data_IF_056353559957
#
_entry.id   IF_056353559957
#
_cell.length_a   1.000
_cell.length_b   1.000
_cell.length_c   1.000
_cell.angle_alpha   90.00
_cell.angle_beta   90.00
_cell.angle_gamma   90.00
#
_symmetry.space_group_name_H-M   'P 1'
#
loop_
_entity.id
_entity.type
_entity.pdbx_description
1 polymer ?
#
# COMPACT_ATOMS: atom_id res chain seq x y z
N UNK A 1 -6.55 -11.64 -9.63
CA UNK A 1 -5.64 -11.19 -8.32
C UNK A 1 -5.65 -9.82 -7.44
N UNK A 2 -6.05 -9.76 -6.72
CA UNK A 2 -6.20 -8.48 -6.15
C UNK A 2 -4.97 -7.92 -6.07
N UNK A 3 -4.20 -6.76 -6.06
CA UNK A 3 -3.05 -6.28 -6.26
C UNK A 3 -3.04 -6.55 -4.73
N UNK A 4 -3.86 -6.05 -3.82
CA UNK A 4 -3.60 -6.10 -1.92
C UNK A 4 -2.85 -7.61 -1.65
N UNK A 5 -3.44 -8.95 -2.36
CA UNK A 5 -2.42 -9.92 -1.94
C UNK A 5 -1.39 -10.27 -2.32
N UNK A 6 -1.40 -9.53 -3.28
CA UNK A 6 0.45 -9.61 -4.44
C UNK A 6 0.75 -8.80 -2.99
N UNK A 7 0.93 -7.72 -3.28
CA UNK A 7 1.76 -6.79 -2.02
C UNK A 7 1.51 -7.12 -0.73
N UNK A 8 1.16 -7.77 0.13
CA UNK A 8 0.85 -8.90 0.92
C UNK A 8 2.19 -9.76 0.86
N UNK A 9 1.71 -10.87 -0.22
CA UNK A 9 3.02 -11.78 -0.26
C UNK A 9 4.38 -11.19 -0.71
N UNK A 10 4.53 -9.76 -1.60
CA UNK A 10 6.04 -9.58 -1.99
C UNK A 10 6.28 -8.83 -1.34
N UNK A 11 6.30 -7.82 -0.32
CA UNK A 11 6.19 -7.10 0.91
C UNK A 11 6.58 -8.30 1.59
N UNK A 12 6.36 -8.98 2.41
CA UNK A 12 6.40 -10.18 3.27
C UNK A 12 7.42 -10.78 3.14
N UNK A 13 8.07 -10.94 2.04
CA UNK A 13 9.20 -11.85 1.62
C UNK A 13 10.18 -10.35 1.67
N UNK A 14 9.99 -9.35 1.36
CA UNK A 14 11.17 -7.94 1.03
C UNK A 14 11.26 -7.49 2.70
N UNK A 15 10.04 -8.03 3.84
CA UNK A 15 10.45 -7.14 4.75
C UNK A 15 10.83 -8.41 5.65
N UNK A 16 11.18 -9.53 5.12
CA UNK A 16 11.81 -10.83 6.14
C UNK A 16 13.18 -9.91 7.02
N UNK A 17 13.19 -9.91 8.37
CA UNK A 17 14.10 -9.90 8.65
C UNK A 17 14.43 -8.44 9.25
N UNK A 18 13.64 -8.23 8.71
CA UNK A 18 13.15 -6.15 9.45
C UNK A 18 12.21 -6.40 10.49
N UNK A 19 12.75 -4.92 11.36
CA UNK A 19 11.59 -4.67 12.86
C UNK A 19 10.38 -4.87 11.97
N UNK A 20 9.87 -4.42 11.14
CA UNK A 20 8.30 -4.41 10.31
C UNK A 20 7.66 -5.80 10.02
N UNK A 21 6.73 -6.10 10.40
CA UNK A 21 5.94 -7.45 10.10
C UNK A 21 4.69 -6.98 9.36
N UNK A 22 4.35 -7.74 8.19
CA UNK A 22 3.43 -7.86 7.83
C UNK A 22 1.81 -8.56 7.72
N UNK A 23 0.81 -7.58 8.36
CA UNK A 23 -0.56 -8.23 8.78
C UNK A 23 -1.30 -8.20 7.17
N UNK A 24 -1.70 -9.34 7.65
CA UNK A 24 -3.01 -9.83 6.86
C UNK A 24 -4.38 -9.37 6.79
N UNK A 25 -3.98 -8.58 8.33
CA UNK A 25 -6.18 -8.07 8.28
C UNK A 25 -5.98 -6.81 7.79
N UNK A 26 -7.26 -6.14 8.17
CA UNK A 26 -7.61 -4.48 7.02
C UNK A 26 -6.94 -3.68 8.35
N UNK A 27 -6.74 -2.69 8.03
CA UNK A 27 -6.22 -1.25 8.39
C UNK A 27 -7.05 -1.15 9.84
N UNK A 28 -8.17 -1.19 9.34
CA UNK A 28 -9.63 -0.87 10.58
C UNK A 28 -10.02 -2.16 10.98
N UNK A 29 -10.68 -2.02 12.44
CA UNK A 29 -11.42 -3.20 12.98
C UNK A 29 -13.24 -2.64 12.26
N UNK A 30 -14.10 -3.27 12.73
CA UNK A 30 -15.74 -3.62 12.51
C UNK A 30 -16.03 -2.25 12.68
N UNK A 31 -15.33 -1.44 13.62
CA UNK A 31 -16.21 -0.16 14.13
C UNK A 31 -15.19 0.74 13.98
N UNK A 32 -14.19 0.78 12.71
CA UNK A 32 -13.69 2.23 12.27
C UNK A 32 -12.27 2.15 12.85
N UNK A 33 -11.83 1.26 13.99
CA UNK A 33 -10.97 1.89 14.63
C UNK A 33 -9.91 1.61 14.50
N UNK A 34 -9.02 2.22 13.95
CA UNK A 34 -7.60 1.98 13.12
C UNK A 34 -7.04 1.42 13.86
N UNK A 35 -5.88 -0.08 13.17
CA UNK A 35 -5.51 -0.98 13.61
C UNK A 35 -3.97 -1.08 14.20
N UNK A 36 -3.71 0.27 12.68
CA UNK A 36 -2.27 -0.15 12.36
C UNK A 36 -1.57 1.12 13.46
N UNK A 37 -2.20 1.97 14.33
CA UNK A 37 -1.80 3.19 15.42
C UNK A 37 -1.66 2.01 16.66
N UNK A 38 -2.89 1.00 16.90
CA UNK A 38 -2.67 0.30 18.04
C UNK A 38 -1.62 -0.45 18.13
N UNK A 39 -1.12 -1.06 16.76
CA UNK A 39 -0.38 -2.34 16.91
C UNK A 39 0.87 -1.60 15.79
N UNK A 40 2.19 -1.29 16.14
CA UNK A 40 3.05 -0.44 15.98
C UNK A 40 3.38 -1.87 15.43
N UNK A 41 4.44 -1.38 14.40
CA UNK A 41 5.70 -2.26 13.71
C UNK A 41 5.12 -3.17 12.59
N UNK A 42 3.49 -3.22 12.74
CA UNK A 42 2.90 -4.33 11.66
C UNK A 42 2.17 -3.18 10.51
N UNK A 43 2.77 -3.25 9.26
CA UNK A 43 2.49 -2.85 7.88
C UNK A 43 1.00 -3.71 7.56
N UNK A 44 -0.04 -2.76 7.61
CA UNK A 44 -1.51 -3.33 7.40
C UNK A 44 -1.51 -2.24 5.89
N UNK A 45 -2.23 -3.29 5.07
CA UNK A 45 -2.65 -3.04 3.51
C UNK A 45 -4.40 -2.90 3.34
N UNK A 46 -4.60 -1.74 2.55
CA UNK A 46 -6.32 -1.85 2.85
C UNK A 46 -6.62 -2.46 1.46
N UNK A 47 -7.79 -2.62 1.60
CA UNK A 47 -8.59 -3.09 0.06
C UNK A 47 -8.11 -2.61 -1.48
N UNK A 48 -8.45 -3.37 -2.35
CA UNK A 48 -8.23 -2.41 -3.47
C UNK A 48 -9.22 -1.76 -4.14
N UNK A 49 -9.30 0.06 -4.30
CA UNK A 49 -9.94 0.40 -4.66
C UNK A 49 -10.10 0.81 -6.33
N UNK A 50 -10.99 0.51 -7.26
CA UNK A 50 -10.70 0.01 -8.90
C UNK A 50 -11.45 1.10 -9.22
N UNK A 51 -10.90 1.80 -10.24
CA UNK A 51 -11.82 2.95 -10.57
C UNK A 51 -11.86 2.38 -12.06
N UNK A 52 -12.77 2.64 -13.16
CA UNK A 52 -12.62 2.30 -14.77
C UNK A 52 -13.27 3.38 -15.28
N UNK A 53 -12.69 3.95 -16.40
CA UNK A 53 -12.74 4.87 -17.35
C UNK A 53 -12.91 4.56 -18.48
N UNK A 54 -13.57 5.03 -19.49
CA UNK A 54 -14.02 4.92 -20.93
C UNK A 54 -12.83 6.06 -21.26
N UNK A 55 -12.35 6.03 -22.40
CA UNK A 55 -10.94 6.59 -22.62
C UNK A 55 -11.59 6.89 -24.09
N UNK A 56 -12.04 6.02 -24.90
CA UNK A 56 -12.01 6.08 -26.54
C UNK A 56 -13.32 5.26 -26.39
N UNK A 57 -14.86 5.86 -26.86
CA UNK A 57 -15.82 5.55 -27.52
C UNK A 57 -15.51 5.06 -28.85
N UNK A 58 -16.10 3.54 -29.20
CA UNK A 58 -16.16 3.60 -30.57
C UNK A 58 -17.16 2.38 -31.30
N UNK A 59 -17.83 2.78 -32.12
CA UNK A 59 -18.72 2.16 -32.53
C UNK A 59 -19.28 0.76 -32.64
N UNK A 60 -18.61 0.23 -32.75
CA UNK A 60 -18.54 -1.52 -32.73
C UNK A 60 -18.23 -2.15 -31.29
N UNK A 61 -18.33 -1.45 -30.54
CA UNK A 61 -18.05 -1.64 -28.84
C UNK A 61 -17.08 -2.45 -28.22
N UNK A 62 -15.66 -1.97 -29.41
CA UNK A 62 -14.48 -1.92 -28.68
C UNK A 62 -13.76 -0.84 -28.01
N UNK A 63 -14.82 -0.26 -27.14
CA UNK A 63 -14.12 0.29 -26.31
C UNK A 63 -12.84 0.60 -25.35
N UNK A 64 -12.02 1.61 -25.60
CA UNK A 64 -10.85 1.98 -25.01
C UNK A 64 -10.87 2.35 -23.30
N UNK A 65 -10.69 1.20 -22.52
CA UNK A 65 -11.16 2.13 -20.70
C UNK A 65 -9.28 1.70 -19.99
N UNK A 66 -9.50 2.91 -19.20
CA UNK A 66 -8.21 2.62 -18.35
C UNK A 66 -8.95 2.34 -16.71
N UNK A 67 -8.43 1.39 -16.87
CA UNK A 67 -8.63 0.66 -15.21
C UNK A 67 -7.20 1.53 -14.33
N UNK A 68 -7.83 2.11 -13.33
CA UNK A 68 -6.84 2.65 -12.08
C UNK A 68 -7.34 1.72 -10.53
N UNK A 69 -6.62 1.26 -9.99
CA UNK A 69 -5.98 0.78 -8.73
C UNK A 69 -6.16 1.23 -7.94
N UNK A 70 -5.91 1.67 -6.87
CA UNK A 70 -5.40 2.24 -5.37
C UNK A 70 -5.33 1.63 -4.63
N UNK A 71 -4.07 1.67 -3.60
CA UNK A 71 -3.99 0.80 -2.50
C UNK A 71 -3.27 1.66 -1.62
N UNK A 72 -3.80 1.73 0.00
CA UNK A 72 -3.15 1.84 1.10
C UNK A 72 -2.63 0.68 1.72
N UNK A 73 -1.47 1.43 2.13
CA UNK A 73 -0.48 0.74 3.72
C UNK A 73 -0.58 1.85 4.35
N UNK A 74 -0.59 1.25 5.74
CA UNK A 74 -0.20 2.16 6.81
C UNK A 74 0.78 1.28 7.61
N UNK A 75 2.03 1.77 8.10
CA UNK A 75 2.37 1.60 9.63
C UNK A 75 3.06 2.43 10.05
N UNK A 76 2.44 2.34 11.15
CA UNK A 76 2.80 3.05 12.60
C UNK A 76 4.18 2.94 13.79
N UNK A 77 5.02 3.93 13.78
CA UNK A 77 5.95 3.45 14.83
C UNK A 77 6.46 4.32 15.87
N UNK A 78 7.08 4.10 17.30
CA UNK A 78 7.07 4.98 18.06
C UNK A 78 8.01 6.22 17.92
N UNK A 79 7.52 7.30 18.20
CA UNK A 79 8.22 8.66 17.83
C UNK A 79 9.56 8.55 18.60
N UNK A 80 9.83 7.63 20.04
CA UNK A 80 11.07 7.72 20.37
C UNK A 80 11.82 6.78 20.34
N UNK A 81 11.08 5.58 19.53
CA UNK A 81 12.04 4.61 19.66
C UNK A 81 11.31 4.02 18.12
N UNK A 82 12.33 4.94 17.03
CA UNK A 82 11.94 4.27 15.80
C UNK A 82 13.19 2.97 15.53
N UNK A 83 12.96 2.05 14.71
CA UNK A 83 13.38 1.11 13.90
C UNK A 83 14.38 1.34 13.19
N UNK A 84 15.83 1.15 13.69
CA UNK A 84 17.17 1.83 13.08
C UNK A 84 17.01 1.43 11.73
N UNK A 85 16.67 0.49 11.10
CA UNK A 85 16.17 -0.04 9.16
C UNK A 85 15.06 1.10 8.86
N UNK A 86 14.38 1.73 9.29
CA UNK A 86 13.33 2.62 9.10
C UNK A 86 13.30 3.27 8.08
N UNK A 87 14.27 3.60 7.47
CA UNK A 87 14.75 4.07 5.99
C UNK A 87 14.60 3.23 5.07
N UNK A 88 15.58 2.04 5.01
CA UNK A 88 14.91 0.80 4.30
C UNK A 88 13.78 0.32 4.29
N UNK A 89 13.20 0.19 5.49
CA UNK A 89 11.90 -0.08 5.44
C UNK A 89 10.65 0.91 4.61
N UNK A 90 11.18 2.07 4.77
CA UNK A 90 10.02 2.69 3.72
C UNK A 90 10.52 2.60 2.56
N UNK A 91 11.62 2.80 2.09
CA UNK A 91 12.07 2.08 0.91
C UNK A 91 11.75 1.23 -0.01
N UNK A 92 11.70 0.16 1.06
CA UNK A 92 11.20 -1.57 0.76
C UNK A 92 9.97 -1.38 0.39
N UNK A 93 9.10 -0.69 0.97
CA UNK A 93 7.92 -0.36 0.81
C UNK A 93 7.30 0.57 -0.21
N UNK A 94 7.50 1.34 -0.71
CA UNK A 94 8.06 2.21 -1.64
C UNK A 94 8.17 1.23 -3.20
N UNK A 95 9.23 0.58 -3.00
CA UNK A 95 9.51 -0.51 -4.26
C UNK A 95 8.55 -1.40 -4.46
N UNK A 96 7.75 -1.93 -3.31
CA UNK A 96 6.82 -3.09 -3.55
C UNK A 96 5.90 -3.25 -4.80
N UNK A 97 5.70 -1.96 -4.90
CA UNK A 97 5.28 -1.71 -6.70
C UNK A 97 5.55 -2.52 -7.94
N UNK A 98 7.18 -2.73 -7.65
CA UNK A 98 7.63 -3.53 -8.81
C UNK A 98 7.77 -4.33 -9.31
N UNK A 99 6.70 -5.47 -7.96
CA UNK A 99 6.63 -6.75 -7.85
C UNK A 99 5.50 -6.94 -8.78
N UNK A 100 4.89 -6.16 -8.61
CA UNK A 100 3.57 -5.70 -9.53
C UNK A 100 3.48 -5.62 -11.01
N UNK A 101 3.26 -6.46 -12.11
CA UNK A 101 3.53 -6.36 -13.21
C UNK A 101 2.36 -6.43 -14.36
N UNK A 102 1.88 -6.15 -15.30
CA UNK A 102 1.26 -6.06 -16.23
C UNK A 102 0.18 -4.06 -16.57
N UNK A 103 0.90 -3.17 -15.94
CA UNK A 103 -0.01 -2.06 -15.62
C UNK A 103 0.60 -1.22 -16.60
N UNK A 104 0.30 -0.06 -17.22
CA UNK A 104 1.05 0.62 -17.90
C UNK A 104 1.80 2.20 -16.71
N UNK A 105 1.15 1.88 -15.92
CA UNK A 105 1.98 3.40 -14.50
C UNK A 105 2.12 2.29 -12.93
N UNK A 106 3.04 3.13 -12.54
CA UNK A 106 3.06 2.01 -11.33
C UNK A 106 3.49 2.61 -10.05
N UNK A 107 3.05 3.46 -9.25
CA UNK A 107 3.60 4.80 -8.74
C UNK A 107 2.93 4.08 -7.30
N UNK A 108 4.22 5.03 -6.00
CA UNK A 108 4.00 4.61 -4.42
C UNK A 108 3.96 6.22 -4.41
N UNK A 109 3.39 6.57 -3.18
CA UNK A 109 3.78 8.10 -2.78
C UNK A 109 3.85 7.67 -0.71
N UNK A 110 4.54 8.17 -0.28
CA UNK A 110 5.03 7.98 1.32
C UNK A 110 4.07 9.57 1.49
N UNK A 111 3.36 9.29 2.62
CA UNK A 111 3.11 10.86 3.54
C UNK A 111 3.55 10.21 5.37
N UNK A 112 4.26 10.95 5.60
CA UNK A 112 4.49 11.08 7.26
C UNK A 112 3.51 12.25 8.39
N UNK A 113 2.90 11.07 8.72
CA UNK A 113 2.04 11.87 10.15
C UNK A 113 2.79 12.09 11.49
N UNK A 114 3.33 12.83 11.74
CA UNK A 114 4.30 12.73 13.49
C UNK A 114 3.39 13.72 13.89
N UNK A 115 2.84 12.56 15.35
CA UNK A 115 2.19 12.95 16.11
C UNK A 115 3.61 12.76 17.74
N UNK A 116 2.99 13.25 19.16
CA UNK A 116 4.11 12.89 20.13
C UNK A 116 4.54 11.86 20.26
N UNK A 117 3.84 10.80 20.56
CA UNK A 117 4.25 9.11 21.07
C UNK A 117 4.68 8.57 19.15
N UNK A 118 3.81 8.93 18.50
CA UNK A 118 4.38 7.87 17.20
C UNK A 118 4.44 8.34 16.28
N UNK A 119 4.97 7.59 15.11
CA UNK A 119 4.84 8.33 13.76
C UNK A 119 3.83 7.56 12.60
N UNK A 120 3.30 7.95 11.67
CA UNK A 120 2.74 7.27 10.75
C UNK A 120 3.38 7.34 9.62
N UNK A 121 3.61 6.04 8.60
CA UNK A 121 4.08 6.46 7.35
C UNK A 121 2.92 5.71 6.54
N UNK A 122 2.04 6.39 5.61
CA UNK A 122 0.99 6.19 4.84
C UNK A 122 1.17 5.89 3.56
N UNK A 123 1.26 4.57 3.02
CA UNK A 123 2.12 4.45 1.56
C UNK A 123 0.41 4.09 0.64
N UNK A 124 0.77 5.13 -0.58
CA UNK A 124 -0.20 5.15 -1.95
C UNK A 124 -0.01 4.92 -2.87
N UNK A 125 -0.55 3.48 -3.26
CA UNK A 125 -0.05 2.84 -4.36
C UNK A 125 -1.39 3.27 -5.55
N UNK A 126 -0.56 3.59 -6.87
CA UNK A 126 -1.58 4.04 -8.17
C UNK A 126 -0.96 2.77 -8.76
N UNK A 127 -1.91 2.40 -9.33
CA UNK A 127 -1.54 1.16 -10.58
C UNK A 127 -2.69 1.52 -11.58
N UNK A 128 -2.32 1.97 -12.81
CA UNK A 128 -3.02 2.02 -14.31
C UNK A 128 -3.00 0.90 -15.18
N UNK A 129 -3.83 0.78 -16.27
CA UNK A 129 -4.05 -0.13 -16.97
C UNK A 129 -4.92 0.21 -18.01
N UNK A 130 -4.41 0.13 -19.43
CA UNK A 130 -5.14 0.49 -20.25
C UNK A 130 -5.49 -0.51 -21.08
#
# INVERSE_FOLDING_TARGET
MAFRDTLISNLTTSLSGSNVSVSTELPWNSSGTPLYINNKKKLYIDEDNIAKTELIPVLDNNDVFQTETTVQAFVTVDAKNQPDDIDTIVSTILAGKDGITGQTIKECEVNTEIETDYITYTFDYRFVTV
#
